data_IF_029433495215
#
_entry.id   IF_029433495215
#
_cell.length_a   1.000
_cell.length_b   1.000
_cell.length_c   1.000
_cell.angle_alpha   90.00
_cell.angle_beta   90.00
_cell.angle_gamma   90.00
#
_symmetry.space_group_name_H-M   'P 1'
#
loop_
_entity.id
_entity.type
_entity.pdbx_description
1 polymer ?
#
# COMPACT_ATOMS: atom_id res chain seq x y z
N UNK A 1 -4.91 12.05 -2.29
CA UNK A 1 -3.62 13.15 -2.03
C UNK A 1 -2.43 12.34 -1.97
N UNK A 2 -1.79 11.20 -1.68
CA UNK A 2 -0.86 10.61 -1.97
C UNK A 2 -0.21 10.21 -3.51
N UNK A 3 -1.62 9.70 -4.42
CA UNK A 3 -1.76 10.37 -6.14
C UNK A 3 -0.94 11.29 -6.57
N UNK A 4 -1.10 12.79 -5.50
CA UNK A 4 -0.68 13.99 -6.22
C UNK A 4 1.06 13.62 -5.96
N UNK A 5 1.15 13.41 -4.79
CA UNK A 5 2.98 12.99 -4.27
C UNK A 5 3.01 12.40 -5.57
N UNK A 6 2.88 11.12 -5.79
CA UNK A 6 3.36 10.60 -6.79
C UNK A 6 3.54 11.02 -8.22
N UNK A 7 2.56 12.14 -8.64
CA UNK A 7 2.59 12.82 -9.68
C UNK A 7 3.81 13.51 -9.79
N UNK A 8 4.09 14.41 -8.05
CA UNK A 8 5.29 15.32 -8.61
C UNK A 8 6.44 14.29 -8.28
N UNK A 9 6.78 13.47 -7.59
CA UNK A 9 7.95 12.90 -7.05
C UNK A 9 8.24 11.77 -7.66
N UNK A 10 7.24 11.60 -8.75
CA UNK A 10 7.88 10.61 -9.90
C UNK A 10 8.86 10.81 -10.32
N UNK A 11 10.31 9.83 -10.98
CA UNK A 11 10.69 10.36 -12.04
C UNK A 11 9.97 9.99 -13.65
N UNK A 12 9.19 9.40 -13.70
CA UNK A 12 9.28 8.39 -15.10
C UNK A 12 8.50 9.68 -15.76
N UNK A 13 8.86 9.31 -17.41
CA UNK A 13 7.98 10.27 -17.97
C UNK A 13 6.52 10.55 -18.52
N UNK A 14 6.07 11.48 -18.95
CA UNK A 14 4.49 11.78 -18.73
C UNK A 14 3.33 10.70 -18.96
N UNK A 15 3.85 10.36 -20.08
CA UNK A 15 3.27 8.73 -20.65
C UNK A 15 3.33 7.73 -19.87
N UNK A 16 4.58 7.74 -19.41
CA UNK A 16 4.56 6.60 -18.31
C UNK A 16 3.73 6.48 -17.47
N UNK A 17 3.85 7.74 -16.25
CA UNK A 17 3.22 8.52 -15.37
C UNK A 17 1.40 8.19 -15.00
N UNK A 18 1.02 8.41 -16.60
CA UNK A 18 -0.63 8.65 -16.51
C UNK A 18 -0.75 6.71 -16.69
N UNK A 19 -0.44 6.42 -17.49
CA UNK A 19 0.13 4.46 -17.54
C UNK A 19 -0.05 3.69 -15.93
N UNK A 20 0.93 4.73 -15.04
CA UNK A 20 0.82 3.78 -13.68
C UNK A 20 -0.16 4.66 -12.67
N UNK A 21 -0.45 5.89 -13.40
CA UNK A 21 -2.21 6.34 -12.75
C UNK A 21 -2.94 5.84 -12.74
N UNK A 22 -3.48 4.98 -13.91
CA UNK A 22 -4.51 4.01 -14.45
C UNK A 22 -3.97 3.04 -13.44
N UNK A 23 -3.38 2.54 -13.20
CA UNK A 23 -3.24 0.69 -13.00
C UNK A 23 -3.33 1.38 -11.45
N UNK A 24 -2.91 2.10 -10.71
CA UNK A 24 -2.78 2.53 -9.34
C UNK A 24 -4.53 2.94 -9.04
N UNK A 25 -4.86 3.47 -9.80
CA UNK A 25 -6.29 3.67 -9.72
C UNK A 25 -7.33 2.31 -9.55
N UNK A 26 -7.07 1.47 -10.76
CA UNK A 26 -7.36 0.08 -11.15
C UNK A 26 -7.20 -0.63 -9.47
N UNK A 27 -6.19 -0.60 -9.03
CA UNK A 27 -5.85 -1.11 -7.50
C UNK A 27 -6.28 -0.68 -6.12
N UNK A 28 -6.84 0.68 -6.01
CA UNK A 28 -7.93 1.36 -5.30
C UNK A 28 -9.29 0.82 -5.67
N UNK A 29 -9.68 0.86 -7.16
CA UNK A 29 -10.96 0.54 -6.97
C UNK A 29 -11.02 -0.86 -7.05
N UNK A 30 -10.23 -2.00 -7.27
CA UNK A 30 -9.85 -3.37 -6.49
C UNK A 30 -10.27 -3.61 -5.09
N UNK A 31 -9.20 -2.28 -4.57
CA UNK A 31 -9.42 -3.39 -2.89
C UNK A 31 -10.63 -2.24 -2.61
N UNK A 32 -11.34 -1.16 -3.11
CA UNK A 32 -12.47 -1.14 -2.90
C UNK A 32 -13.94 -1.91 -3.08
N UNK A 33 -13.74 -2.98 -3.95
CA UNK A 33 -14.44 -4.21 -4.02
C UNK A 33 -14.42 -4.98 -3.54
N UNK A 34 -13.01 -5.21 -3.13
CA UNK A 34 -13.04 -6.57 -2.44
C UNK A 34 -13.06 -6.53 -1.25
N UNK A 35 -13.06 -5.13 -0.47
CA UNK A 35 -13.05 -4.72 0.86
C UNK A 35 -14.70 -5.03 1.25
N UNK A 36 -15.53 -4.53 0.28
CA UNK A 36 -16.92 -4.95 0.05
C UNK A 36 -17.33 -6.41 0.07
N UNK A 37 -16.59 -7.01 -0.81
CA UNK A 37 -16.86 -8.91 -1.14
C UNK A 37 -16.49 -9.50 0.32
N UNK A 38 -15.39 -9.05 1.15
CA UNK A 38 -14.93 -9.59 1.79
C UNK A 38 -15.82 -9.15 3.04
N UNK A 39 -16.59 -8.11 3.20
CA UNK A 39 -17.84 -7.75 4.46
C UNK A 39 -18.62 -8.68 4.48
N UNK A 40 -19.15 -8.85 2.94
CA UNK A 40 -20.11 -10.13 2.69
C UNK A 40 -20.09 -11.16 3.23
N UNK A 41 -19.06 -11.63 2.59
CA UNK A 41 -18.36 -13.28 3.06
C UNK A 41 -17.97 -13.59 4.73
N UNK A 42 -17.49 -12.39 5.25
CA UNK A 42 -17.64 -11.87 6.66
C UNK A 42 -18.50 -12.20 7.54
N UNK A 43 -19.81 -11.88 6.62
CA UNK A 43 -21.13 -11.74 7.52
C UNK A 43 -22.79 -12.14 6.63
N UNK A 44 -21.77 -13.30 5.82
CA UNK A 44 -23.05 -14.16 5.38
C UNK A 44 -24.47 -14.16 5.92
N UNK A 45 -24.42 -14.52 7.10
CA UNK A 45 -25.45 -14.52 7.71
C UNK A 45 -26.69 -13.33 7.31
N UNK A 46 -25.90 -12.39 7.76
CA UNK A 46 -26.66 -10.91 7.96
C UNK A 46 -27.09 -10.57 6.22
N UNK A 47 -26.28 -10.93 5.64
CA UNK A 47 -26.18 -10.83 4.23
C UNK A 47 -27.77 -11.41 3.60
N UNK A 48 -27.85 -12.47 4.23
CA UNK A 48 -29.06 -12.75 3.60
C UNK A 48 -30.54 -12.40 4.25
N UNK A 49 -29.90 -12.09 5.54
CA UNK A 49 -31.49 -10.87 5.95
C UNK A 49 -31.63 -10.06 6.05
N UNK A 50 -30.68 -9.36 5.44
CA UNK A 50 -30.66 -7.61 5.35
C UNK A 50 -29.39 -7.22 4.60
N UNK A 51 -29.59 -7.30 3.25
CA UNK A 51 -28.09 -6.87 2.58
C UNK A 51 -27.66 -5.44 2.26
N UNK A 52 -28.60 -4.62 2.43
CA UNK A 52 -28.26 -2.99 2.90
C UNK A 52 -27.44 -3.34 4.39
N UNK A 53 -28.00 -3.71 5.50
CA UNK A 53 -26.99 -3.69 6.72
C UNK A 53 -25.80 -3.77 6.49
N UNK A 54 -25.09 -4.85 5.94
CA UNK A 54 -23.90 -5.53 5.55
C UNK A 54 -23.24 -4.64 4.81
N UNK A 55 -23.76 -3.78 4.30
CA UNK A 55 -23.02 -2.42 3.42
C UNK A 55 -22.65 -0.92 4.68
N UNK A 56 -23.35 -0.57 5.51
CA UNK A 56 -23.47 -0.18 6.74
C UNK A 56 -22.66 -0.57 7.43
N UNK A 57 -22.29 -2.01 8.07
CA UNK A 57 -21.71 -2.52 8.52
C UNK A 57 -20.03 -2.18 8.88
N UNK A 58 -19.81 -1.51 10.15
CA UNK A 58 -18.23 -1.21 10.13
C UNK A 58 -17.13 -2.46 9.36
N UNK A 59 -16.59 -1.83 8.62
CA UNK A 59 -15.20 -2.47 7.57
C UNK A 59 -14.08 -2.87 8.98
N UNK A 60 -13.57 -4.01 9.23
CA UNK A 60 -12.57 -4.40 10.25
C UNK A 60 -11.79 -4.86 9.67
N UNK A 61 -10.08 -4.81 9.92
CA UNK A 61 -8.86 -5.50 9.44
C UNK A 61 -8.61 -6.22 9.24
N UNK A 62 -9.53 -7.67 9.58
CA UNK A 62 -9.95 -8.91 8.89
C UNK A 62 -10.74 -8.76 6.76
N UNK A 63 -11.80 -7.76 7.16
CA UNK A 63 -11.96 -7.50 6.17
C UNK A 63 -10.92 -7.18 4.94
N UNK A 64 -9.97 -5.81 5.13
CA UNK A 64 -8.89 -5.79 4.72
C UNK A 64 -8.11 -6.53 4.91
N UNK A 65 -7.53 -7.31 5.14
CA UNK A 65 -6.79 -8.23 4.81
C UNK A 65 -7.01 -9.43 3.56
N UNK A 66 -8.39 -10.11 3.63
CA UNK A 66 -9.21 -10.84 2.68
C UNK A 66 -9.13 -9.30 1.10
N UNK A 67 -9.45 -8.45 1.45
CA UNK A 67 -9.65 -7.53 0.18
C UNK A 67 -8.19 -7.53 -0.19
N UNK A 68 -7.12 -7.10 0.81
CA UNK A 68 -5.64 -6.90 0.19
C UNK A 68 -4.49 -8.13 -0.79
N UNK A 69 -5.37 -9.38 -0.29
CA UNK A 69 -5.56 -10.70 -0.63
C UNK A 69 -6.18 -10.83 -1.91
N UNK A 70 -7.31 -10.26 -2.07
CA UNK A 70 -7.70 -10.86 -3.86
C UNK A 70 -7.05 -9.48 -4.38
N UNK A 71 -6.73 -8.44 -3.81
CA UNK A 71 -6.33 -7.59 -4.81
C UNK A 71 -4.80 -8.16 -5.45
N UNK A 72 -3.98 -8.75 -4.56
CA UNK A 72 -2.91 -9.35 -4.98
C UNK A 72 -3.04 -10.12 -5.71
N UNK A 73 -4.19 -11.04 -5.61
CA UNK A 73 -4.29 -12.23 -6.38
C UNK A 73 -4.55 -12.12 -8.01
N UNK A 74 -5.70 -10.71 -8.07
CA UNK A 74 -5.91 -9.74 -9.55
C UNK A 74 -4.35 -9.31 -10.23
N UNK A 75 -3.97 -8.51 -9.10
CA UNK A 75 -2.55 -8.17 -9.75
C UNK A 75 -1.63 -9.05 -10.45
N UNK A 76 -1.64 -10.47 -9.43
CA UNK A 76 -0.14 -11.21 -10.20
C UNK A 76 -0.91 -11.72 -11.56
N UNK A 77 -2.28 -12.25 -11.86
CA UNK A 77 -3.31 -12.55 -12.42
C UNK A 77 -2.83 -11.72 -13.94
N UNK A 78 -2.72 -10.35 -13.82
CA UNK A 78 -2.95 -9.17 -14.74
C UNK A 78 -1.40 -8.83 -14.69
N UNK A 79 -0.01 -9.50 -14.39
CA UNK A 79 0.52 -8.86 -14.40
C UNK A 79 1.51 -9.10 -15.45
N UNK A 80 1.94 -7.96 -16.47
CA UNK A 80 2.77 -7.93 -17.35
C UNK A 80 3.68 -7.48 -17.38
N UNK A 81 5.12 -7.55 -17.80
CA UNK A 81 6.45 -7.01 -18.01
C UNK A 81 6.82 -5.78 -17.25
N UNK A 82 6.07 -4.81 -16.61
CA UNK A 82 6.25 -4.22 -15.79
C UNK A 82 5.20 -3.66 -14.44
N UNK A 83 5.81 -5.06 -13.86
CA UNK A 83 5.46 -4.86 -12.35
C UNK A 83 6.36 -4.11 -11.38
N UNK A 84 7.63 -4.46 -11.81
CA UNK A 84 8.44 -2.86 -10.79
C UNK A 84 8.26 -1.72 -10.71
N UNK A 85 8.33 -0.89 -12.07
CA UNK A 85 7.52 0.66 -12.06
C UNK A 85 6.42 0.56 -11.35
N UNK A 86 5.50 -0.48 -11.56
CA UNK A 86 4.16 -0.35 -11.03
C UNK A 86 4.32 -0.35 -9.20
N UNK A 87 5.69 -1.35 -8.39
CA UNK A 87 5.44 -1.36 -7.21
C UNK A 87 5.90 -0.11 -6.62
N UNK A 88 7.08 0.88 -7.29
CA UNK A 88 7.61 1.65 -6.92
C UNK A 88 6.76 2.81 -6.71
N UNK A 89 5.53 2.97 -8.05
CA UNK A 89 4.23 3.95 -7.70
C UNK A 89 3.68 3.63 -6.62
N UNK A 90 3.28 2.23 -6.49
CA UNK A 90 2.01 1.54 -5.71
C UNK A 90 3.04 2.07 -3.85
N UNK A 91 4.33 2.05 -3.96
CA UNK A 91 4.90 1.88 -2.64
C UNK A 91 4.52 3.82 -2.24
N UNK A 92 5.09 4.40 -3.47
CA UNK A 92 4.80 5.89 -3.20
C UNK A 92 3.17 6.11 -2.75
N UNK A 93 2.66 5.84 -3.50
CA UNK A 93 1.15 6.14 -3.53
C UNK A 93 0.69 5.93 -2.08
N UNK A 94 0.97 4.83 -1.06
CA UNK A 94 0.72 3.89 -0.25
C UNK A 94 1.63 4.82 1.04
N UNK A 95 2.87 5.19 1.14
CA UNK A 95 3.58 5.71 1.88
C UNK A 95 2.75 7.36 1.96
N UNK A 96 2.75 8.07 0.77
CA UNK A 96 1.94 9.24 1.11
C UNK A 96 1.13 9.39 0.90
N UNK A 97 -0.40 8.48 1.19
CA UNK A 97 -1.56 8.42 1.51
C UNK A 97 -1.40 8.44 2.97
N UNK A 98 -0.98 7.26 3.35
CA UNK A 98 -0.51 7.36 4.71
C UNK A 98 -0.58 8.23 5.58
N UNK A 99 0.64 9.05 5.30
CA UNK A 99 1.74 10.68 6.22
C UNK A 99 0.14 11.79 6.07
N UNK A 100 -0.03 11.25 4.46
CA UNK A 100 -1.57 12.59 4.60
C UNK A 100 -2.89 12.24 5.48
N UNK A 101 -2.77 11.06 5.07
CA UNK A 101 -3.87 10.93 6.30
C UNK A 101 -3.65 11.17 7.84
N UNK A 102 -2.49 10.59 7.98
CA UNK A 102 -2.28 10.65 9.66
C UNK A 102 -2.07 12.56 10.18
N UNK A 103 -1.21 12.96 9.35
CA UNK A 103 -0.95 14.36 9.49
C UNK A 103 -2.14 14.83 9.63
N UNK A 104 -3.55 14.63 8.48
CA UNK A 104 -4.69 15.25 8.69
C UNK A 104 -5.56 15.03 10.35
N UNK A 105 -5.22 13.55 10.36
CA UNK A 105 -6.23 13.35 11.65
C UNK A 105 -5.43 14.07 12.69
N UNK A 106 -3.95 13.82 12.56
CA UNK A 106 -3.21 15.33 14.02
C UNK A 106 -4.08 16.39 13.64
N UNK A 107 -4.07 16.91 12.36
CA UNK A 107 -4.11 18.40 12.39
C UNK A 107 -5.75 18.80 12.49
N UNK A 108 -6.62 17.90 12.07
CA UNK A 108 -8.04 18.34 12.47
C UNK A 108 -8.95 17.66 13.48
N UNK A 109 -8.19 16.88 13.83
CA UNK A 109 -8.96 16.03 15.00
C UNK A 109 -8.32 16.09 16.21
N UNK A 110 -9.55 15.38 17.32
CA UNK A 110 -8.80 15.58 18.54
C UNK A 110 -8.10 13.90 18.87
N UNK A 111 -7.92 13.02 17.96
CA UNK A 111 -7.87 11.58 18.09
C UNK A 111 -5.99 11.63 18.21
N UNK A 112 -5.87 10.38 18.99
CA UNK A 112 -4.94 9.99 19.61
C UNK A 112 -3.86 9.39 18.03
N UNK A 113 -2.59 10.02 17.93
CA UNK A 113 -2.41 9.58 16.73
C UNK A 113 -1.02 8.91 17.50
N UNK A 114 -0.12 7.89 16.23
CA UNK A 114 1.37 7.61 16.74
C UNK A 114 2.45 8.26 16.31
N UNK A 115 2.84 9.40 16.47
CA UNK A 115 3.97 10.24 16.46
C UNK A 115 5.26 9.43 15.68
N UNK A 116 5.47 8.20 16.55
CA UNK A 116 6.34 7.37 15.79
C UNK A 116 6.13 7.04 14.30
N UNK A 117 4.85 6.27 14.33
CA UNK A 117 4.59 6.40 13.05
C UNK A 117 4.74 7.13 11.74
N UNK A 118 4.29 8.49 12.18
CA UNK A 118 3.62 9.82 11.23
C UNK A 118 5.49 10.13 11.44
N UNK A 119 6.28 10.09 12.16
CA UNK A 119 7.77 10.17 11.62
C UNK A 119 8.77 9.14 11.02
N UNK A 120 8.34 7.94 11.05
CA UNK A 120 8.74 7.14 10.00
C UNK A 120 8.10 7.33 8.84
N UNK A 121 7.18 7.67 8.70
CA UNK A 121 6.29 8.20 7.51
C UNK A 121 6.98 8.95 6.89
N UNK A 122 7.66 10.21 7.25
CA UNK A 122 8.07 11.25 7.07
C UNK A 122 9.21 11.44 6.54
N UNK A 123 9.93 10.31 6.99
CA UNK A 123 11.77 10.48 6.88
C UNK A 123 11.80 9.30 5.66
N UNK A 124 10.83 8.64 5.62
CA UNK A 124 10.57 7.35 4.84
C UNK A 124 10.58 8.46 2.97
N UNK A 125 9.17 9.27 3.27
CA UNK A 125 9.14 10.26 2.60
C UNK A 125 9.97 11.15 2.00
N UNK A 126 10.94 11.79 2.49
CA UNK A 126 12.19 12.39 2.64
C UNK A 126 12.70 11.68 1.80
N UNK A 127 13.15 10.61 2.07
CA UNK A 127 14.29 9.52 1.45
C UNK A 127 13.77 9.50 -0.04
N UNK A 128 12.77 9.20 -0.33
CA UNK A 128 12.09 8.89 -1.43
C UNK A 128 12.18 10.58 -2.26
N UNK A 129 12.26 11.58 -2.08
CA UNK A 129 12.10 12.96 -2.45
C UNK A 129 13.67 12.82 -3.09
N UNK A 130 14.73 12.67 -2.04
CA UNK A 130 16.00 12.88 -2.43
C UNK A 130 16.71 11.89 -3.35
N UNK A 131 15.89 11.07 -3.35
CA UNK A 131 16.25 9.52 -4.01
C UNK A 131 15.56 9.80 -5.49
N UNK A 132 14.68 10.89 -5.66
CA UNK A 132 14.07 11.33 -7.23
C UNK A 132 15.10 11.55 -8.08
N UNK A 133 15.85 12.54 -7.76
CA UNK A 133 16.54 13.20 -8.65
C UNK A 133 17.74 12.44 -9.26
N UNK A 134 17.91 10.98 -9.47
CA UNK A 134 18.73 10.00 -10.05
C UNK A 134 17.57 8.37 -10.67
N UNK A 135 17.53 7.81 -11.89
CA UNK A 135 17.44 6.63 -11.25
C UNK A 135 17.72 5.72 -10.45
N UNK A 136 16.64 5.27 -9.42
CA UNK A 136 16.89 4.46 -8.64
C UNK A 136 17.75 3.55 -9.22
N UNK A 137 18.71 2.76 -7.99
CA UNK A 137 19.42 1.83 -8.13
C UNK A 137 18.46 0.73 -7.44
N UNK A 138 18.20 -0.42 -8.18
CA UNK A 138 17.17 -1.13 -7.65
C UNK A 138 16.85 -1.79 -5.88
N UNK A 139 18.43 -2.26 -5.84
CA UNK A 139 18.98 -1.68 -4.52
C UNK A 139 18.70 -0.77 -3.38
N UNK A 140 18.17 0.38 -3.96
CA UNK A 140 18.23 1.63 -3.25
C UNK A 140 16.73 1.52 -3.24
N UNK A 141 15.67 0.99 -3.94
CA UNK A 141 14.29 0.74 -4.29
C UNK A 141 14.11 -0.13 -2.58
N UNK A 142 14.70 -1.39 -2.90
CA UNK A 142 14.72 -2.60 -1.91
C UNK A 142 14.82 -2.36 -0.40
N UNK A 143 15.85 -0.90 -0.56
CA UNK A 143 16.82 -0.85 1.26
C UNK A 143 15.12 0.25 1.93
N UNK A 144 14.81 1.08 0.67
CA UNK A 144 13.39 2.66 1.34
C UNK A 144 12.83 1.47 1.53
N UNK A 145 12.27 0.18 0.92
CA UNK A 145 10.86 -0.50 1.32
C UNK A 145 11.45 -1.58 1.98
N UNK A 146 12.48 -1.86 2.28
CA UNK A 146 12.55 -2.75 3.66
C UNK A 146 12.34 -1.75 5.17
N UNK A 147 13.15 -0.59 4.75
CA UNK A 147 13.54 0.23 6.02
C UNK A 147 11.83 0.54 6.56
N UNK A 148 10.91 1.08 5.60
CA UNK A 148 9.33 1.08 5.35
C UNK A 148 8.64 -0.15 6.33
N UNK A 149 8.97 -1.69 5.30
CA UNK A 149 8.43 -2.80 5.91
C UNK A 149 8.83 -3.13 7.27
N UNK A 150 10.27 -3.10 7.78
CA UNK A 150 10.90 -3.81 9.11
C UNK A 150 10.45 -2.36 10.20
N UNK A 151 10.30 -1.25 9.88
CA UNK A 151 10.06 0.46 10.47
C UNK A 151 8.73 0.04 10.99
N UNK A 152 7.63 -0.02 10.13
CA UNK A 152 6.39 -0.03 10.70
C UNK A 152 5.86 -1.60 11.54
N UNK A 153 6.67 -2.63 11.09
CA UNK A 153 6.49 -4.02 11.75
C UNK A 153 7.18 -3.74 13.21
N UNK A 154 8.43 -3.01 13.62
CA UNK A 154 8.92 -3.40 14.68
C UNK A 154 8.08 -2.53 15.27
N UNK A 155 7.55 -0.64 15.14
CA UNK A 155 6.52 0.17 15.63
C UNK A 155 5.84 -0.68 16.45
N UNK A 156 4.68 -1.96 15.20
CA UNK A 156 3.51 -2.50 16.03
C UNK A 156 3.74 -3.07 17.10
N UNK A 157 5.10 -3.48 17.79
CA UNK A 157 5.13 -3.66 18.79
C UNK A 157 5.30 -2.85 19.79
N UNK A 158 5.55 -1.69 19.53
CA UNK A 158 5.15 -0.43 21.09
C UNK A 158 3.91 0.04 20.81
N UNK A 159 3.20 0.65 19.59
CA UNK A 159 1.92 0.84 19.33
C UNK A 159 0.66 0.70 18.62
N UNK A 160 0.10 0.52 18.63
CA UNK A 160 -1.23 0.07 17.68
C UNK A 160 -1.09 1.26 16.41
N UNK A 161 -0.85 0.43 15.40
CA UNK A 161 -0.80 1.53 13.89
C UNK A 161 -2.30 1.00 12.94
N UNK A 162 -2.46 2.07 12.96
CA UNK A 162 -3.91 2.10 11.88
C UNK A 162 -3.28 2.35 10.62
N UNK A 163 -3.51 1.44 9.61
CA UNK A 163 -3.39 1.24 8.75
C UNK A 163 -4.88 1.97 7.37
N UNK A 164 -5.05 3.49 7.22
CA UNK A 164 -6.09 3.57 6.84
C UNK A 164 -7.52 3.72 7.63
N UNK A 165 -6.90 3.90 8.84
CA UNK A 165 -7.81 4.04 9.90
C UNK A 165 -8.58 2.54 10.05
N UNK A 166 -7.69 1.18 9.59
CA UNK A 166 -7.77 -0.21 9.74
C UNK A 166 -6.99 -0.23 10.86
N UNK A 167 -7.18 -0.75 12.43
CA UNK A 167 -6.18 -1.14 13.70
C UNK A 167 -5.78 -2.67 12.85
N UNK A 168 -4.23 -2.79 12.16
CA UNK A 168 -3.56 -3.56 11.57
C UNK A 168 -2.84 -4.29 12.84
N UNK A 169 -2.72 -5.78 12.29
CA UNK A 169 -1.83 -6.45 13.38
C UNK A 169 -0.05 -6.25 12.61
N UNK A 170 0.89 -6.26 13.19
CA UNK A 170 2.37 -6.00 12.87
C UNK A 170 2.21 -6.94 11.76
N UNK A 171 1.84 -8.57 11.67
CA UNK A 171 1.95 -9.38 10.77
C UNK A 171 1.96 -8.53 9.45
N UNK A 172 0.90 -7.63 9.24
CA UNK A 172 0.25 -7.42 7.86
C UNK A 172 1.14 -6.73 7.18
N UNK A 173 2.18 -5.42 8.05
CA UNK A 173 3.10 -4.98 7.15
C UNK A 173 4.13 -5.71 6.75
N UNK A 174 4.36 -6.53 7.49
CA UNK A 174 5.17 -8.05 6.32
C UNK A 174 4.62 -8.02 5.65
N UNK A 175 3.53 -8.97 5.68
CA UNK A 175 2.66 -9.29 4.09
C UNK A 175 2.56 -8.12 3.05
N UNK A 176 2.60 -6.99 3.62
CA UNK A 176 2.24 -5.72 2.58
C UNK A 176 3.71 -5.55 2.18
N UNK A 177 5.00 -5.61 2.75
CA UNK A 177 6.02 -5.65 2.53
C UNK A 177 6.85 -6.48 1.59
N UNK A 178 6.26 -7.90 1.85
CA UNK A 178 6.44 -8.86 0.90
C UNK A 178 6.11 -8.95 -0.75
N UNK A 179 4.64 -8.37 -0.48
CA UNK A 179 3.84 -8.02 -2.00
C UNK A 179 4.76 -6.94 -2.68
N UNK A 180 5.34 -6.27 -2.54
CA UNK A 180 5.62 -4.90 -2.73
C UNK A 180 7.40 -5.44 -2.98
N UNK A 181 8.29 -6.27 -2.07
CA UNK A 181 9.15 -6.55 -2.58
C UNK A 181 9.67 -8.05 -3.52
N UNK A 182 8.16 -8.63 -3.63
CA UNK A 182 7.80 -9.97 -4.38
C UNK A 182 8.49 -9.83 -5.55
N UNK A 183 7.99 -8.72 -6.80
CA UNK A 183 8.58 -8.78 -7.87
C UNK A 183 10.03 -7.96 -8.43
N UNK A 184 10.70 -8.14 -7.44
CA UNK A 184 12.28 -7.27 -7.80
C UNK A 184 13.10 -9.17 -7.61
N UNK A 185 12.24 -9.77 -6.73
CA UNK A 185 13.12 -11.28 -6.62
C UNK A 185 12.39 -12.10 -7.67
N UNK A 186 11.26 -12.08 -8.48
CA UNK A 186 11.25 -12.25 -9.57
C UNK A 186 11.99 -12.14 -10.78
N UNK A 187 11.97 -10.81 -10.95
CA UNK A 187 12.93 -10.15 -12.29
C UNK A 187 13.91 -10.91 -11.95
N UNK A 188 14.67 -10.99 -11.67
CA UNK A 188 16.02 -11.54 -11.27
C UNK A 188 16.05 -13.12 -12.24
N UNK A 189 15.04 -13.59 -11.32
CA UNK A 189 15.13 -15.09 -12.09
C UNK A 189 15.35 -15.38 -13.40
N UNK A 190 14.43 -14.26 -14.39
CA UNK A 190 14.27 -14.48 -15.60
C UNK A 190 15.15 -13.97 -16.26
N UNK A 191 16.01 -12.95 -15.86
CA UNK A 191 17.60 -12.65 -16.81
C UNK A 191 18.80 -13.47 -16.12
N UNK A 192 18.45 -14.54 -15.76
CA UNK A 192 19.61 -15.60 -15.58
C UNK A 192 19.36 -16.68 -16.33
N UNK A 193 18.32 -16.76 -16.89
CA UNK A 193 17.85 -18.28 -17.38
C UNK A 193 17.88 -18.09 -19.24
N UNK A 194 18.14 -16.53 -19.45
CA UNK A 194 18.70 -16.23 -20.52
C UNK A 194 20.05 -15.48 -20.95
N UNK A 195 20.91 -16.14 -20.11
CA UNK A 195 22.67 -16.13 -20.45
C UNK A 195 22.91 -17.14 -20.80
#
# INVERSE_FOLDING_TARGET
>A
MGGCFFYYTSPYEIVLKKLHTNKLLDVVLYTMIFTIIAKVILNLSLFFDDPVAVLAYPSDSTALYLATGGVVVVMAWKAHTELMPLMDSLFRLIVGSQFMQLFLTLVLTTYHISMLQLGLLFVTLLLLVFLTNQPLNVMTEIGVMGVYTIGTFALSFIEIMPFFNFYVNGSYYLFLGLILLAPFFWSHKHTAESR
#
